data_IF_598412238586
#
_entry.id   IF_598412238586
#
_cell.length_a   1.000
_cell.length_b   1.000
_cell.length_c   1.000
_cell.angle_alpha   90.00
_cell.angle_beta   90.00
_cell.angle_gamma   90.00
#
_symmetry.space_group_name_H-M   'P 1'
#
loop_
_entity.id
_entity.type
_entity.pdbx_description
1 polymer ?
#
# COMPACT_ATOMS: atom_id res chain seq x y z
N UNK A 1 -5.33 -15.25 -33.09
CA UNK A 1 -7.28 -15.25 -32.71
C UNK A 1 -7.70 -16.35 -32.86
N UNK A 2 -8.24 -17.31 -32.76
CA UNK A 2 -8.81 -18.44 -33.43
C UNK A 2 -10.42 -18.46 -34.30
N UNK A 3 -10.46 -19.03 -35.50
CA UNK A 3 -11.20 -19.13 -36.10
C UNK A 3 -12.71 -19.68 -35.68
N UNK A 4 -13.83 -18.68 -36.17
CA UNK A 4 -15.43 -19.45 -35.75
C UNK A 4 -15.13 -21.08 -36.23
N UNK A 5 -14.92 -21.41 -36.96
CA UNK A 5 -14.57 -22.86 -37.39
C UNK A 5 -14.62 -23.57 -35.83
N UNK A 6 -13.16 -23.12 -35.37
CA UNK A 6 -12.48 -23.79 -34.35
C UNK A 6 -13.37 -23.72 -32.91
N UNK A 7 -13.81 -22.27 -32.85
CA UNK A 7 -14.71 -21.97 -32.00
C UNK A 7 -15.58 -22.86 -31.67
N UNK A 8 -16.68 -22.82 -32.50
CA UNK A 8 -17.66 -24.13 -32.83
C UNK A 8 -17.24 -25.31 -32.77
N UNK A 9 -15.78 -25.82 -33.10
CA UNK A 9 -15.43 -27.03 -32.94
C UNK A 9 -14.82 -27.09 -31.17
N UNK A 10 -15.14 -26.38 -30.32
CA UNK A 10 -14.89 -26.08 -29.14
C UNK A 10 -15.77 -26.26 -28.30
N UNK A 11 -16.64 -25.09 -28.24
CA UNK A 11 -18.34 -25.36 -28.13
C UNK A 11 -18.85 -26.89 -28.05
N UNK A 12 -18.90 -27.66 -28.94
CA UNK A 12 -19.34 -28.92 -29.39
C UNK A 12 -18.72 -29.98 -28.02
N UNK A 13 -17.13 -29.74 -28.18
CA UNK A 13 -16.01 -30.68 -27.06
C UNK A 13 -16.84 -30.12 -25.49
N UNK A 14 -17.09 -28.94 -25.05
CA UNK A 14 -17.34 -28.45 -24.30
C UNK A 14 -19.03 -28.67 -23.59
N UNK A 15 -19.91 -29.20 -24.70
CA UNK A 15 -21.12 -29.32 -24.71
C UNK A 15 -22.04 -27.83 -24.11
N UNK A 16 -21.61 -26.74 -24.83
CA UNK A 16 -22.02 -25.53 -24.42
C UNK A 16 -22.88 -25.04 -25.91
N UNK A 17 -23.34 -24.17 -25.99
CA UNK A 17 -23.81 -23.23 -27.11
C UNK A 17 -22.58 -22.43 -27.75
N UNK A 18 -22.59 -22.30 -28.77
CA UNK A 18 -21.93 -21.47 -29.58
C UNK A 18 -21.87 -20.29 -29.15
N UNK A 19 -22.84 -19.82 -29.14
CA UNK A 19 -22.44 -18.26 -28.36
C UNK A 19 -22.05 -18.11 -26.96
N UNK A 20 -22.38 -18.48 -25.73
CA UNK A 20 -21.50 -19.09 -24.73
C UNK A 20 -20.20 -19.44 -25.12
N UNK A 21 -19.39 -19.99 -26.41
CA UNK A 21 -18.34 -20.07 -26.21
C UNK A 21 -17.76 -19.14 -27.05
N UNK A 22 -18.32 -18.25 -27.90
CA UNK A 22 -17.66 -17.07 -28.57
C UNK A 22 -17.67 -15.63 -27.70
N UNK A 23 -18.60 -15.86 -26.44
CA UNK A 23 -18.62 -14.92 -25.50
C UNK A 23 -17.09 -15.29 -24.58
N UNK A 24 -17.41 -16.57 -23.91
CA UNK A 24 -16.13 -16.78 -23.32
C UNK A 24 -14.56 -16.17 -23.57
N UNK A 25 -14.84 -16.76 -25.09
CA UNK A 25 -13.37 -16.34 -26.06
C UNK A 25 -13.28 -14.97 -26.02
N UNK A 26 -13.99 -14.76 -26.23
CA UNK A 26 -13.64 -13.02 -25.98
C UNK A 26 -13.50 -12.74 -25.28
N UNK A 27 -14.22 -12.75 -23.97
CA UNK A 27 -13.52 -12.30 -22.58
C UNK A 27 -12.28 -12.74 -22.33
N UNK A 28 -11.86 -13.86 -22.69
CA UNK A 28 -10.31 -14.39 -22.52
C UNK A 28 -9.32 -13.79 -23.39
N UNK A 29 -9.63 -13.22 -24.70
CA UNK A 29 -8.78 -12.59 -25.65
C UNK A 29 -8.46 -11.01 -24.66
N UNK A 30 -9.85 -10.50 -24.74
CA UNK A 30 -10.01 -9.35 -23.51
C UNK A 30 -8.97 -8.90 -22.51
N UNK A 31 -9.59 -10.06 -21.35
CA UNK A 31 -8.45 -10.11 -20.38
C UNK A 31 -7.16 -10.35 -20.78
N UNK A 32 -6.80 -11.46 -21.91
CA UNK A 32 -5.48 -11.52 -22.10
C UNK A 32 -4.86 -10.06 -22.60
N UNK A 33 -5.40 -9.21 -23.75
CA UNK A 33 -4.71 -8.27 -24.23
C UNK A 33 -4.51 -7.07 -23.16
N UNK A 34 -5.47 -7.03 -21.78
CA UNK A 34 -5.51 -6.28 -20.68
C UNK A 34 -4.93 -6.57 -20.06
N UNK A 35 -4.33 -7.84 -20.00
CA UNK A 35 -3.39 -8.01 -18.89
C UNK A 35 -1.80 -8.18 -19.57
N UNK A 36 -2.12 -8.19 -20.94
CA UNK A 36 -0.25 -8.57 -21.45
C UNK A 36 0.06 -7.01 -21.86
N UNK A 37 -0.65 -5.76 -21.74
CA UNK A 37 -0.06 -4.45 -21.52
C UNK A 37 0.66 -4.13 -20.16
N UNK A 38 1.37 -3.71 -19.96
CA UNK A 38 1.72 -3.05 -18.45
C UNK A 38 1.08 -1.98 -18.56
N UNK A 39 -0.16 -2.24 -17.41
CA UNK A 39 -0.39 -1.05 -16.86
C UNK A 39 0.59 0.03 -16.08
N UNK A 40 0.96 1.01 -16.63
CA UNK A 40 1.68 1.92 -15.95
C UNK A 40 0.74 2.70 -14.36
N UNK A 41 1.04 2.29 -13.59
CA UNK A 41 0.20 3.17 -12.53
C UNK A 41 0.83 4.67 -12.30
N UNK A 42 0.36 5.33 -11.88
CA UNK A 42 0.83 7.03 -11.35
C UNK A 42 0.43 6.51 -10.21
N UNK A 43 1.54 6.94 -9.50
CA UNK A 43 1.82 6.77 -7.51
C UNK A 43 2.24 7.83 -7.51
N UNK A 44 2.08 8.03 -6.20
CA UNK A 44 3.02 9.09 -5.50
C UNK A 44 4.49 9.15 -5.03
N UNK A 45 5.58 9.91 -5.70
CA UNK A 45 6.37 9.48 -4.64
C UNK A 45 6.54 9.56 -3.83
N UNK A 46 7.95 8.29 -3.05
CA UNK A 46 8.28 7.64 -1.88
C UNK A 46 8.33 8.93 -0.73
N UNK A 47 8.78 9.94 -0.94
CA UNK A 47 8.51 10.99 -0.09
C UNK A 47 7.34 11.66 0.57
N UNK A 48 6.76 12.04 -0.79
CA UNK A 48 5.12 12.45 -0.65
C UNK A 48 4.36 11.34 0.16
N UNK A 49 4.74 10.21 -0.42
CA UNK A 49 4.09 8.85 0.60
C UNK A 49 4.45 8.76 1.75
N UNK A 50 5.71 8.59 2.45
CA UNK A 50 6.07 9.01 3.28
C UNK A 50 5.41 9.99 4.68
N UNK A 51 5.65 11.53 4.04
CA UNK A 51 5.03 12.54 4.60
C UNK A 51 3.36 12.61 5.35
N UNK A 52 2.47 11.71 3.86
CA UNK A 52 1.04 11.18 4.61
C UNK A 52 1.30 10.02 5.19
N UNK A 53 2.08 9.56 5.41
CA UNK A 53 2.26 8.45 6.80
C UNK A 53 2.38 8.86 8.10
N UNK A 54 3.31 9.91 8.03
CA UNK A 54 3.25 10.95 9.16
C UNK A 54 2.70 11.21 9.89
N UNK A 55 1.31 11.81 8.84
CA UNK A 55 0.36 12.83 8.84
C UNK A 55 -0.49 11.68 9.28
N UNK A 56 -0.79 10.74 8.71
CA UNK A 56 -1.62 9.59 9.06
C UNK A 56 -1.90 9.41 10.31
N UNK A 57 -0.51 8.90 10.85
CA UNK A 57 -0.15 8.66 11.60
C UNK A 57 -0.17 9.37 13.46
N UNK A 58 -0.15 10.58 12.95
CA UNK A 58 -0.25 11.63 13.80
C UNK A 58 -1.84 12.00 14.60
N UNK A 59 -2.51 11.92 13.27
CA UNK A 59 -3.81 11.94 12.94
C UNK A 59 -4.88 11.15 13.51
N UNK A 60 -4.86 10.19 13.26
CA UNK A 60 -5.70 8.79 13.09
C UNK A 60 -4.91 7.83 14.14
N UNK A 61 -3.71 7.50 14.13
CA UNK A 61 -2.46 6.61 15.47
C UNK A 61 -3.13 5.31 14.74
N UNK A 62 -2.76 5.04 13.82
CA UNK A 62 -3.01 3.04 13.55
C UNK A 62 -1.42 2.75 13.47
N UNK A 63 -1.60 1.62 14.42
CA UNK A 63 -0.43 0.66 14.17
C UNK A 63 0.33 0.53 12.71
N UNK A 64 -0.50 0.40 11.73
CA UNK A 64 -0.36 -0.10 10.07
C UNK A 64 0.52 1.64 9.53
N UNK A 65 0.26 2.59 10.13
CA UNK A 65 0.86 3.58 9.32
C UNK A 65 2.40 3.52 10.33
N UNK A 66 2.41 3.15 11.64
CA UNK A 66 4.03 2.67 12.03
C UNK A 66 4.74 2.13 11.20
N UNK A 67 4.17 1.03 11.09
CA UNK A 67 4.61 -0.47 10.17
C UNK A 67 5.06 1.00 8.41
N UNK A 68 4.43 1.35 8.40
CA UNK A 68 4.61 1.58 6.54
C UNK A 68 5.85 3.03 6.70
N UNK A 69 5.75 3.47 7.96
CA UNK A 69 6.93 4.32 8.20
C UNK A 69 8.14 3.61 8.57
N UNK A 70 8.47 2.56 9.60
CA UNK A 70 9.73 1.93 9.60
C UNK A 70 9.90 1.35 8.39
N UNK A 71 9.13 0.73 7.01
CA UNK A 71 9.27 0.11 5.93
C UNK A 71 10.02 1.29 5.40
N UNK A 72 8.94 2.04 4.94
CA UNK A 72 9.91 3.03 4.30
C UNK A 72 10.88 3.59 4.36
N UNK A 73 11.34 3.85 6.09
CA UNK A 73 12.91 4.22 6.48
C UNK A 73 14.38 2.80 6.19
N UNK A 74 13.63 1.57 6.43
CA UNK A 74 14.57 0.68 5.43
C UNK A 74 14.60 0.65 4.40
N UNK A 75 13.58 0.91 3.52
CA UNK A 75 13.91 1.35 2.22
C UNK A 75 14.49 2.31 1.47
N UNK A 76 15.58 3.08 2.95
CA UNK A 76 16.22 4.47 2.98
C UNK A 76 15.55 5.28 2.50
N UNK A 77 14.04 5.85 2.75
CA UNK A 77 13.28 7.10 2.36
C UNK A 77 13.87 7.97 3.44
N UNK A 78 14.18 9.15 2.73
CA UNK A 78 15.03 10.14 3.79
C UNK A 78 13.15 11.21 4.13
N UNK A 79 13.48 11.65 5.57
CA UNK A 79 12.28 12.38 5.92
C UNK A 79 12.62 13.69 5.60
N UNK A 80 11.77 14.19 4.83
CA UNK A 80 11.32 15.98 4.20
C UNK A 80 10.56 16.84 5.37
N UNK A 81 11.21 17.48 6.30
CA UNK A 81 10.20 18.03 7.35
C UNK A 81 9.07 18.96 6.64
N UNK A 82 9.99 19.58 5.62
CA UNK A 82 9.13 20.82 4.91
C UNK A 82 8.13 20.01 4.41
N UNK A 83 8.12 18.88 3.68
CA UNK A 83 6.98 18.43 3.04
C UNK A 83 5.87 17.93 4.64
N UNK A 84 6.36 17.33 5.39
CA UNK A 84 5.49 16.77 6.30
C UNK A 84 4.77 18.06 7.29
N UNK A 85 5.71 19.36 7.44
CA UNK A 85 4.57 20.36 7.75
C UNK A 85 3.57 20.76 6.63
N UNK A 86 3.78 20.53 5.34
CA UNK A 86 3.04 20.93 4.39
C UNK A 86 1.72 20.14 4.34
N UNK A 87 2.29 18.88 4.67
CA UNK A 87 0.50 17.84 4.75
C UNK A 87 -0.08 18.30 5.99
N UNK A 88 0.53 18.82 6.90
CA UNK A 88 0.13 19.06 8.72
C UNK A 88 -0.51 20.02 8.16
N UNK A 89 0.06 21.23 8.15
CA UNK A 89 -0.81 22.46 7.70
C UNK A 89 -1.78 22.34 7.49
N UNK A 90 -2.77 21.32 6.78
CA UNK A 90 -3.92 21.02 6.43
C UNK A 90 -4.94 20.63 7.46
N UNK A 91 -4.49 20.90 8.49
CA UNK A 91 -5.07 20.02 9.92
C UNK A 91 -4.56 20.97 11.06
N UNK A 92 -3.88 22.36 10.80
CA UNK A 92 -3.04 23.69 12.10
C UNK A 92 -2.75 23.10 12.39
N UNK A 93 -1.33 22.03 12.27
CA UNK A 93 -0.72 21.53 12.88
C UNK A 93 0.67 21.65 12.54
N UNK A 94 1.81 21.15 13.12
CA UNK A 94 3.25 21.03 12.93
C UNK A 94 3.65 19.69 13.38
N UNK A 95 4.52 19.47 12.78
CA UNK A 95 5.72 18.09 13.34
C UNK A 95 5.99 18.59 14.77
N UNK A 96 5.98 17.87 15.75
CA UNK A 96 6.73 17.86 16.84
C UNK A 96 6.86 16.41 17.21
N UNK A 97 8.77 16.02 17.39
CA UNK A 97 9.17 14.60 17.83
C UNK A 97 8.64 14.37 19.45
N UNK A 98 7.95 14.92 20.11
CA UNK A 98 7.49 14.85 21.06
C UNK A 98 6.17 13.95 21.30
N UNK A 99 5.04 15.31 20.30
CA UNK A 99 4.22 14.49 20.06
C UNK A 99 3.74 12.68 19.12
N UNK A 100 4.97 13.14 18.13
CA UNK A 100 4.93 12.09 17.18
C UNK A 100 5.66 10.57 18.43
N UNK A 101 6.30 10.60 19.44
CA UNK A 101 6.56 9.86 20.74
C UNK A 101 5.78 9.03 21.47
N UNK A 102 5.04 9.92 21.58
CA UNK A 102 3.87 9.61 22.52
C UNK A 102 3.14 9.39 21.66
N UNK A 103 2.51 9.64 20.42
CA UNK A 103 1.58 9.06 19.78
C UNK A 103 2.18 7.60 19.22
N UNK A 104 3.15 7.13 19.24
CA UNK A 104 4.41 5.69 18.75
C UNK A 104 4.20 5.18 19.97
N UNK A 105 4.44 5.19 21.30
CA UNK A 105 4.02 5.01 22.34
C UNK A 105 2.20 4.13 22.71
N UNK A 106 1.90 4.71 22.64
CA UNK A 106 0.44 4.55 22.49
C UNK A 106 -0.41 3.40 21.43
N UNK A 107 0.41 3.24 20.56
CA UNK A 107 0.46 1.84 19.51
C UNK A 107 0.64 0.76 19.77
N UNK A 108 1.79 0.33 21.26
CA UNK A 108 1.96 -0.84 21.56
C UNK A 108 1.34 -1.52 21.94
N UNK A 109 0.39 -1.68 22.92
CA UNK A 109 -1.09 -2.38 23.39
C UNK A 109 -1.62 -2.96 21.82
N UNK A 110 -2.18 -2.49 20.74
CA UNK A 110 -2.69 -2.52 19.60
C UNK A 110 -1.28 -3.28 18.43
N UNK A 111 -0.39 -3.14 18.48
CA UNK A 111 0.79 -4.04 17.09
C UNK A 111 0.46 -4.63 16.76
N UNK A 112 0.85 -5.66 17.63
CA UNK A 112 0.28 -7.12 17.60
C UNK A 112 -1.16 -7.62 16.81
N UNK A 113 -1.97 -7.07 17.90
CA UNK A 113 -3.18 -7.17 17.04
C UNK A 113 -3.48 -7.11 16.25
N UNK A 114 -3.41 -5.87 15.80
CA UNK A 114 -3.63 -5.03 14.67
C UNK A 114 -3.00 -5.80 13.18
N UNK A 115 -1.76 -5.66 13.32
CA UNK A 115 -0.85 -6.42 12.58
C UNK A 115 -0.64 -7.43 11.90
N UNK A 116 -1.34 -8.85 13.03
CA UNK A 116 -0.87 -10.25 12.80
C UNK A 116 -1.92 -10.37 11.51
N UNK A 117 -3.30 -10.34 11.79
CA UNK A 117 -3.57 -10.82 10.70
C UNK A 117 -3.36 -9.93 9.10
N UNK A 118 -3.34 -9.05 9.32
CA UNK A 118 -2.77 -8.12 7.69
C UNK A 118 -1.26 -8.95 7.23
N UNK A 119 -0.24 -9.51 7.88
CA UNK A 119 0.95 -9.61 7.79
C UNK A 119 1.48 -11.42 8.20
N UNK A 120 0.76 -12.13 8.49
CA UNK A 120 0.98 -13.26 9.42
C UNK A 120 2.42 -13.57 10.18
N UNK A 121 3.11 -12.43 10.24
CA UNK A 121 4.02 -12.32 10.49
C UNK A 121 4.77 -10.93 11.01
N UNK A 122 4.82 -10.14 12.21
CA UNK A 122 5.19 -9.23 12.34
C UNK A 122 6.54 -8.58 13.38
N UNK A 123 7.13 -7.68 12.89
CA UNK A 123 8.61 -7.36 13.40
C UNK A 123 8.15 -6.59 14.85
N UNK A 124 8.85 -7.03 15.83
CA UNK A 124 8.80 -6.50 17.09
C UNK A 124 8.21 -4.85 17.38
N UNK A 125 7.75 -4.83 17.97
CA UNK A 125 6.92 -3.20 18.28
C UNK A 125 8.38 -1.75 18.36
N UNK A 126 8.86 -2.32 19.11
CA UNK A 126 10.69 -2.27 19.92
C UNK A 126 11.20 -1.77 18.84
N UNK A 127 11.53 -2.64 18.03
CA UNK A 127 12.15 -2.54 16.91
C UNK A 127 11.53 -1.45 15.88
N UNK A 128 10.72 -1.47 15.02
CA UNK A 128 9.83 -0.87 14.60
C UNK A 128 9.71 1.27 14.84
N UNK A 129 9.36 0.78 16.51
CA UNK A 129 9.30 2.44 17.18
C UNK A 129 10.84 2.89 17.28
N UNK A 130 11.59 2.39 17.63
CA UNK A 130 12.98 2.83 17.83
C UNK A 130 13.12 3.56 16.37
N UNK A 131 13.17 3.19 15.45
CA UNK A 131 13.71 3.12 14.45
C UNK A 131 12.94 4.34 13.78
N UNK A 132 12.31 4.60 14.20
CA UNK A 132 10.98 5.56 13.30
C UNK A 132 11.19 6.69 14.31
N UNK A 133 11.41 6.59 15.65
CA UNK A 133 12.09 7.64 16.53
C UNK A 133 13.06 8.57 15.79
N UNK A 134 14.18 7.01 15.78
CA UNK A 134 15.59 7.68 15.22
C UNK A 134 15.49 8.34 14.12
N UNK A 135 14.58 8.09 13.27
CA UNK A 135 14.72 7.98 11.83
C UNK A 135 14.05 9.55 11.42
N UNK A 136 13.24 10.37 12.35
CA UNK A 136 12.78 11.52 12.51
C UNK A 136 13.08 12.40 13.38
N UNK A 137 13.80 11.94 13.91
CA UNK A 137 14.43 12.95 15.25
C UNK A 137 16.10 13.04 14.49
N UNK A 138 16.15 12.68 13.27
CA UNK A 138 18.10 13.54 12.77
C UNK A 138 17.18 14.35 11.68
N UNK A 139 16.11 15.23 11.67
CA UNK A 139 15.11 15.91 10.77
C UNK A 139 14.69 16.90 11.75
N UNK A 140 14.57 17.01 13.02
CA UNK A 140 14.23 18.07 13.68
C UNK A 140 15.29 18.61 14.38
#
# INVERSE_FOLDING_TARGET
MLTRKQIEKIALKNRVSLFTQERDYVQAVYLSLLYSKTIGLIAASLDHIFAEKVRALLVRGMARDLYDLWFLLERRVKPDIELINSKLALYDKSYSSEEMSERIAQLEKGWSKDLLPLLGVVVPYEVAAKRVVDGLMSVS
#
